data_IF_917670207931
#
_entry.id   IF_917670207931
#
_cell.length_a   1.000
_cell.length_b   1.000
_cell.length_c   1.000
_cell.angle_alpha   90.00
_cell.angle_beta   90.00
_cell.angle_gamma   90.00
#
_symmetry.space_group_name_H-M   'P 1'
#
loop_
_entity.id
_entity.type
_entity.pdbx_description
1 polymer ?
#
# COMPACT_ATOMS: atom_id res chain seq x y z
N UNK A 1 -4.49 10.13 9.77
CA UNK A 1 -3.56 9.62 11.14
C UNK A 1 -4.33 8.85 11.90
N UNK A 2 -4.14 7.39 12.48
CA UNK A 2 -4.60 6.62 13.02
C UNK A 2 -3.31 6.19 14.31
N UNK A 3 -4.47 5.90 15.17
CA UNK A 3 -3.17 5.51 16.86
C UNK A 3 -3.00 4.29 16.70
N UNK A 4 -1.94 3.83 17.43
CA UNK A 4 -0.76 2.65 17.35
C UNK A 4 -1.08 2.09 18.47
N UNK A 5 -0.57 0.59 18.74
CA UNK A 5 -0.90 0.33 19.85
C UNK A 5 -0.41 0.71 20.89
N UNK A 6 0.69 1.18 20.96
CA UNK A 6 1.52 1.95 21.76
C UNK A 6 1.14 3.45 22.28
N UNK A 7 -0.10 3.72 21.62
CA UNK A 7 -0.58 5.26 21.74
C UNK A 7 -2.14 4.57 22.65
N UNK A 8 -2.76 3.38 22.24
CA UNK A 8 -3.76 2.75 22.95
C UNK A 8 -3.21 2.21 24.52
N UNK A 9 -1.80 1.77 24.82
CA UNK A 9 -1.25 1.80 25.90
C UNK A 9 -1.07 2.72 26.63
N UNK A 10 -0.32 3.66 26.15
CA UNK A 10 0.01 5.25 26.97
C UNK A 10 -1.78 5.45 27.23
N UNK A 11 -2.75 5.76 26.54
CA UNK A 11 -3.38 5.87 27.37
C UNK A 11 -3.96 5.89 28.71
N UNK A 12 -3.69 4.24 28.51
CA UNK A 12 -4.06 3.10 29.54
C UNK A 12 -3.36 3.67 30.69
N UNK A 13 -1.54 3.34 30.34
CA UNK A 13 -0.64 3.55 31.53
C UNK A 13 -0.19 5.10 31.90
N UNK A 14 -0.50 5.85 31.05
CA UNK A 14 -0.33 7.22 31.13
C UNK A 14 1.68 7.63 31.66
N UNK A 15 2.47 6.55 31.22
CA UNK A 15 3.86 6.48 31.22
C UNK A 15 4.35 7.86 30.63
N UNK A 16 3.77 8.41 29.91
CA UNK A 16 5.14 9.66 29.12
C UNK A 16 4.25 10.70 29.60
N UNK A 17 5.25 11.71 29.80
CA UNK A 17 5.38 12.70 30.01
C UNK A 17 5.07 14.06 28.60
N UNK A 18 3.50 13.62 28.37
CA UNK A 18 3.06 14.46 27.30
C UNK A 18 2.54 15.75 27.77
N UNK A 19 2.26 16.81 26.72
CA UNK A 19 1.64 18.20 26.83
C UNK A 19 0.30 17.66 26.75
N UNK A 20 -0.59 18.56 27.66
CA UNK A 20 -2.14 18.52 27.98
C UNK A 20 -2.47 18.38 26.58
N UNK A 21 -2.35 19.51 25.76
CA UNK A 21 -2.93 18.97 24.19
C UNK A 21 -2.43 18.01 23.82
N UNK A 22 -1.32 17.58 23.55
CA UNK A 22 -0.84 16.02 23.09
C UNK A 22 -1.90 14.75 23.73
N UNK A 23 -2.29 15.10 24.99
CA UNK A 23 -3.05 13.67 25.76
C UNK A 23 -4.49 14.30 24.60
N UNK A 24 -4.95 15.21 24.50
CA UNK A 24 -6.17 15.32 23.99
C UNK A 24 -6.14 14.79 22.92
N UNK A 25 -5.40 15.08 22.04
CA UNK A 25 -5.61 14.48 20.49
C UNK A 25 -4.80 13.17 20.17
N UNK A 26 -4.27 12.78 20.86
CA UNK A 26 -3.97 11.80 21.27
C UNK A 26 -5.58 10.48 21.44
N UNK A 27 -6.78 11.11 21.98
CA UNK A 27 -7.99 10.86 23.06
C UNK A 27 -8.62 10.48 21.46
N UNK A 28 -8.71 12.12 20.84
CA UNK A 28 -9.51 11.81 19.85
C UNK A 28 -9.41 11.38 18.25
N UNK A 29 -8.08 10.94 17.98
CA UNK A 29 -7.44 10.36 16.78
C UNK A 29 -7.87 8.83 16.49
N UNK A 30 -8.85 8.96 15.99
CA UNK A 30 -9.29 7.38 15.40
C UNK A 30 -8.92 6.83 14.17
N UNK A 31 -8.61 7.43 13.14
CA UNK A 31 -8.10 7.48 12.14
C UNK A 31 -9.36 7.72 10.96
N UNK A 32 -10.37 8.37 11.15
CA UNK A 32 -11.62 8.55 10.32
C UNK A 32 -11.32 10.03 9.77
N UNK A 33 -10.97 11.20 10.20
CA UNK A 33 -10.73 12.36 9.90
C UNK A 33 -8.90 12.78 9.38
N UNK A 34 -8.91 14.02 8.35
CA UNK A 34 -7.74 14.52 8.54
C UNK A 34 -6.90 15.36 9.56
N UNK A 35 -5.68 15.18 9.57
CA UNK A 35 -4.67 15.91 10.64
C UNK A 35 -5.52 17.31 10.80
N UNK A 36 -5.96 18.58 10.10
CA UNK A 36 -6.12 19.39 10.11
C UNK A 36 -7.35 19.88 11.15
N UNK A 37 -8.36 18.83 10.86
CA UNK A 37 -9.68 18.39 11.74
C UNK A 37 -9.45 18.23 13.12
N UNK A 38 -8.24 17.48 13.49
CA UNK A 38 -7.99 17.04 14.47
C UNK A 38 -7.55 18.01 15.79
N UNK A 39 -6.63 18.37 15.04
CA UNK A 39 -5.59 19.95 15.50
C UNK A 39 -6.82 20.95 15.67
N UNK A 40 -8.30 21.02 14.76
CA UNK A 40 -9.15 22.15 15.21
C UNK A 40 -9.96 21.62 16.28
N UNK A 41 -10.19 20.43 16.45
CA UNK A 41 -11.18 19.83 17.54
C UNK A 41 -10.40 20.02 19.34
N UNK A 42 -9.13 20.09 18.99
CA UNK A 42 -8.46 20.39 20.23
C UNK A 42 -7.58 21.59 20.85
N UNK A 43 -8.28 22.63 21.59
CA UNK A 43 -8.07 24.15 21.82
C UNK A 43 -7.12 24.02 22.34
N UNK A 44 -5.85 24.75 21.77
CA UNK A 44 -4.64 25.28 22.15
C UNK A 44 -3.47 24.13 21.60
N UNK A 45 -4.21 23.18 20.53
CA UNK A 45 -2.85 22.07 19.89
C UNK A 45 -2.51 22.69 18.82
N UNK A 46 -0.88 22.10 18.64
CA UNK A 46 -0.51 22.62 17.75
C UNK A 46 0.38 21.55 16.73
N UNK A 47 1.05 22.25 15.99
CA UNK A 47 1.91 20.50 14.82
C UNK A 47 2.68 20.05 15.96
N UNK A 48 3.65 20.95 16.99
CA UNK A 48 4.59 20.57 17.80
C UNK A 48 3.89 19.14 18.97
N UNK A 49 2.52 19.54 19.26
CA UNK A 49 1.82 18.53 20.40
C UNK A 49 1.70 17.19 19.48
N UNK A 50 1.76 16.93 17.68
CA UNK A 50 1.70 16.50 17.08
C UNK A 50 2.46 15.68 16.94
N UNK A 51 3.51 16.33 16.28
CA UNK A 51 5.14 16.08 16.26
C UNK A 51 5.90 14.96 17.54
N UNK A 52 5.22 15.46 18.62
CA UNK A 52 5.34 14.48 19.93
C UNK A 52 4.54 13.58 19.87
N UNK A 53 3.40 13.20 19.46
CA UNK A 53 3.03 11.79 19.75
C UNK A 53 3.57 11.11 18.62
N UNK A 54 4.04 11.46 17.36
CA UNK A 54 4.68 11.06 16.43
C UNK A 54 6.54 10.34 16.85
N UNK A 55 6.76 11.28 17.54
CA UNK A 55 8.23 11.04 17.93
C UNK A 55 8.17 9.90 18.76
N UNK A 56 7.34 10.05 19.64
CA UNK A 56 7.01 8.92 20.56
C UNK A 56 5.90 7.39 20.57
N UNK A 57 5.50 7.41 19.09
CA UNK A 57 5.13 6.60 17.95
C UNK A 57 3.66 6.02 18.69
N UNK A 58 3.23 7.07 19.28
CA UNK A 58 1.43 6.77 19.92
C UNK A 58 0.43 7.36 18.72
N UNK A 59 0.64 7.89 17.62
CA UNK A 59 0.09 8.07 16.61
C UNK A 59 1.13 7.93 15.25
N UNK A 60 0.00 7.09 14.25
CA UNK A 60 1.20 6.95 12.85
C UNK A 60 0.20 7.50 11.89
N UNK A 61 0.90 7.87 10.94
CA UNK A 61 0.52 8.19 9.68
C UNK A 61 -0.95 7.42 9.29
N UNK A 62 -2.33 7.51 8.67
CA UNK A 62 -3.10 6.67 8.37
C UNK A 62 -2.78 6.82 6.60
N UNK A 63 -1.72 6.09 6.14
CA UNK A 63 -1.12 5.56 5.21
C UNK A 63 -2.22 4.16 5.02
N UNK A 64 -3.07 4.25 3.80
CA UNK A 64 -3.44 2.65 3.22
C UNK A 64 -2.54 2.00 3.38
N UNK A 65 -1.94 0.93 4.65
CA UNK A 65 -0.74 -0.05 4.82
C UNK A 65 -0.42 -0.41 3.42
N UNK A 66 1.08 -0.04 3.48
CA UNK A 66 1.98 -0.37 2.59
C UNK A 66 3.38 0.34 2.43
N UNK A 67 4.36 -0.16 3.70
CA UNK A 67 5.30 0.28 3.89
C UNK A 67 5.65 0.78 5.14
N UNK A 68 5.10 -0.12 5.92
CA UNK A 68 5.84 0.04 6.93
C UNK A 68 7.71 -0.17 7.03
N UNK A 69 8.28 1.23 7.28
CA UNK A 69 9.68 1.07 6.59
C UNK A 69 10.61 0.16 7.79
N UNK A 70 10.83 -0.99 7.52
CA UNK A 70 11.60 -1.66 7.94
C UNK A 70 13.08 -1.27 7.27
N UNK A 71 14.65 -0.74 7.94
CA UNK A 71 15.66 -0.46 7.81
C UNK A 71 16.20 -1.68 7.82
N UNK A 72 15.59 -2.81 6.61
CA UNK A 72 16.89 -3.78 6.22
C UNK A 72 17.02 -3.16 4.47
N UNK A 73 18.06 -3.46 3.98
CA UNK A 73 18.46 -3.17 2.33
C UNK A 73 17.23 -4.67 1.77
N UNK A 74 16.16 -4.67 1.80
CA UNK A 74 15.34 -5.42 0.55
C UNK A 74 15.66 -4.86 -0.26
N UNK A 75 16.45 -5.51 -1.37
CA UNK A 75 16.39 -5.37 -2.54
C UNK A 75 15.35 -4.68 -3.29
N UNK A 76 15.29 -3.40 -3.39
CA UNK A 76 14.10 -2.19 -4.13
C UNK A 76 13.43 -3.40 -4.94
N UNK A 77 12.20 -3.86 -4.61
CA UNK A 77 11.53 -4.37 -5.47
C UNK A 77 11.32 -3.54 -6.61
N UNK A 78 11.96 -3.88 -8.10
CA UNK A 78 12.15 -2.86 -8.69
C UNK A 78 10.69 -2.82 -9.53
N UNK A 79 10.45 -1.64 -9.43
CA UNK A 79 8.37 -0.91 -9.98
C UNK A 79 8.32 -1.97 -10.95
N UNK A 80 7.59 -2.43 -11.33
CA UNK A 80 6.58 -3.25 -12.02
C UNK A 80 6.60 -2.46 -13.55
N UNK A 81 6.53 -0.94 -13.41
CA UNK A 81 6.74 -0.41 -14.56
C UNK A 81 8.05 -0.86 -15.16
N UNK A 82 8.99 -0.68 -14.35
CA UNK A 82 10.46 -0.29 -14.68
C UNK A 82 10.92 -1.96 -15.27
N UNK A 83 10.60 -3.27 -14.93
CA UNK A 83 10.21 -4.60 -15.31
C UNK A 83 9.58 -4.67 -17.00
N UNK A 84 8.39 -4.14 -16.49
CA UNK A 84 8.34 -3.90 -17.98
C UNK A 84 8.35 -2.82 -19.13
N UNK A 85 9.00 -1.79 -18.49
CA UNK A 85 9.33 -1.01 -19.69
C UNK A 85 10.68 -1.61 -20.64
N UNK A 86 11.22 -2.79 -20.06
CA UNK A 86 12.43 -3.20 -20.56
C UNK A 86 11.82 -4.65 -21.87
N UNK A 87 10.89 -4.86 -21.71
CA UNK A 87 9.98 -5.99 -22.35
C UNK A 87 9.88 -5.53 -23.73
N UNK A 88 9.57 -6.44 -24.29
CA UNK A 88 8.86 -6.51 -25.63
C UNK A 88 7.66 -6.89 -25.91
N UNK A 89 6.65 -6.86 -26.88
CA UNK A 89 5.41 -7.26 -27.01
C UNK A 89 5.25 -8.75 -26.41
N UNK A 90 6.00 -9.38 -27.64
CA UNK A 90 6.02 -11.13 -27.64
C UNK A 90 6.72 -11.63 -26.19
N UNK A 91 7.42 -10.57 -25.30
CA UNK A 91 7.61 -11.08 -23.89
C UNK A 91 6.31 -11.09 -22.98
N UNK A 92 5.92 -10.12 -22.80
CA UNK A 92 4.92 -9.50 -22.55
C UNK A 92 3.44 -10.34 -22.61
N UNK A 93 3.10 -10.77 -24.23
CA UNK A 93 2.09 -11.23 -24.72
C UNK A 93 2.36 -12.41 -24.28
N UNK A 94 3.43 -13.49 -24.06
CA UNK A 94 3.78 -14.79 -23.99
C UNK A 94 3.49 -14.71 -22.19
N UNK A 95 3.98 -13.95 -21.44
CA UNK A 95 4.03 -14.03 -19.75
C UNK A 95 2.65 -14.26 -19.57
N UNK A 96 1.76 -12.82 -19.82
CA UNK A 96 0.78 -12.73 -19.60
C UNK A 96 -0.53 -13.54 -19.99
N UNK A 97 -0.24 -14.29 -21.02
CA UNK A 97 -1.15 -15.43 -21.50
C UNK A 97 -0.71 -16.82 -20.40
N UNK A 98 0.51 -16.91 -20.29
CA UNK A 98 0.80 -17.79 -19.56
C UNK A 98 0.03 -17.83 -17.83
N UNK A 99 0.38 -16.39 -17.26
CA UNK A 99 0.06 -15.94 -16.01
C UNK A 99 -1.64 -16.22 -15.66
N UNK A 100 -2.41 -16.20 -16.79
CA UNK A 100 -4.09 -16.61 -17.06
C UNK A 100 -4.55 -17.57 -16.56
N UNK A 101 -3.30 -18.55 -16.67
CA UNK A 101 -3.69 -19.77 -16.27
C UNK A 101 -3.40 -20.28 -14.45
N UNK A 102 -2.27 -19.58 -14.56
CA UNK A 102 -2.06 -20.12 -13.27
C UNK A 102 -2.69 -18.84 -12.06
N UNK A 103 -2.98 -17.85 -11.93
CA UNK A 103 -4.00 -17.21 -10.84
C UNK A 103 -5.69 -17.13 -11.43
N UNK A 104 -6.21 -17.50 -12.20
CA UNK A 104 -7.80 -17.64 -12.50
C UNK A 104 -7.85 -18.55 -12.27
N UNK A 105 -9.59 -19.21 -12.11
CA UNK A 105 -10.40 -20.04 -12.78
C UNK A 105 -10.55 -20.03 -14.00
N UNK A 106 -11.12 -21.26 -14.57
CA UNK A 106 -11.56 -21.60 -16.24
C UNK A 106 -12.13 -20.40 -16.74
N UNK A 107 -12.92 -19.96 -15.94
CA UNK A 107 -13.76 -18.49 -16.16
C UNK A 107 -12.81 -17.36 -16.24
N UNK A 108 -12.51 -16.85 -15.45
CA UNK A 108 -11.77 -15.61 -15.30
C UNK A 108 -10.41 -15.60 -16.42
N UNK A 109 -9.78 -17.21 -16.73
CA UNK A 109 -8.74 -17.43 -17.69
C UNK A 109 -9.16 -16.98 -18.89
N UNK A 110 -10.38 -17.18 -19.47
CA UNK A 110 -11.02 -16.63 -20.54
C UNK A 110 -11.45 -15.64 -20.96
N UNK A 111 -11.70 -14.35 -19.67
CA UNK A 111 -11.71 -13.48 -20.47
C UNK A 111 -10.34 -12.73 -19.91
N UNK A 112 -9.53 -13.18 -19.12
CA UNK A 112 -7.71 -12.36 -19.32
C UNK A 112 -7.20 -13.23 -20.69
N UNK A 113 -7.37 -14.35 -21.65
CA UNK A 113 -6.59 -14.31 -22.76
C UNK A 113 -7.41 -13.34 -23.57
N UNK A 114 -8.70 -12.98 -23.46
CA UNK A 114 -9.68 -12.51 -24.41
C UNK A 114 -8.85 -10.63 -24.05
N UNK A 115 -8.65 -10.43 -22.97
CA UNK A 115 -7.85 -8.75 -22.29
C UNK A 115 -6.99 -8.72 -23.01
N UNK A 116 -5.65 -9.86 -23.49
CA UNK A 116 -4.49 -10.04 -24.04
C UNK A 116 -4.34 -9.96 -25.44
N UNK A 117 -5.49 -10.74 -26.16
CA UNK A 117 -5.63 -11.01 -27.48
C UNK A 117 -6.54 -9.03 -28.12
N UNK A 118 -7.11 -8.23 -27.12
CA UNK A 118 -7.90 -6.82 -27.59
C UNK A 118 -6.59 -5.76 -27.24
N UNK A 119 -5.21 -6.34 -27.07
CA UNK A 119 -4.39 -5.31 -27.17
C UNK A 119 -3.20 -5.15 -28.50
N UNK A 120 -3.42 -4.12 -29.01
CA UNK A 120 -2.81 -3.85 -30.18
C UNK A 120 -1.29 -3.52 -30.15
N UNK A 121 -1.02 -3.25 -28.93
CA UNK A 121 0.48 -2.85 -28.65
C UNK A 121 1.00 -3.27 -27.12
N UNK A 122 2.42 -2.59 -27.58
CA UNK A 122 3.15 -3.11 -26.12
C UNK A 122 3.12 -2.69 -24.95
N UNK A 123 2.23 -1.02 -25.08
CA UNK A 123 1.83 -0.27 -23.81
C UNK A 123 0.72 -0.75 -23.31
N UNK A 124 -0.11 -1.30 -24.22
CA UNK A 124 -1.67 -1.65 -23.62
C UNK A 124 -1.51 -2.82 -22.66
N UNK A 125 -0.63 -3.86 -23.36
CA UNK A 125 0.19 -4.59 -22.64
C UNK A 125 1.02 -4.52 -21.25
N UNK A 126 1.59 -3.57 -21.25
CA UNK A 126 1.81 -3.49 -19.68
C UNK A 126 0.79 -2.54 -19.10
N UNK A 127 -0.15 -1.53 -19.90
CA UNK A 127 -1.30 -1.12 -18.89
C UNK A 127 -1.82 -2.27 -18.07
N UNK A 128 -2.12 -3.12 -19.13
CA UNK A 128 -2.85 -4.20 -18.51
C UNK A 128 -2.29 -4.60 -17.42
N UNK A 129 -0.91 -5.51 -17.84
CA UNK A 129 -0.33 -6.02 -16.77
C UNK A 129 -0.30 -4.91 -15.35
N UNK A 130 -0.33 -3.68 -15.06
CA UNK A 130 -0.31 -2.96 -14.17
C UNK A 130 -1.92 -3.25 -13.78
N UNK A 131 -3.10 -2.70 -14.24
CA UNK A 131 -4.03 -3.32 -14.02
C UNK A 131 -4.64 -4.91 -13.12
N UNK A 132 -3.76 -6.00 -13.79
CA UNK A 132 -4.16 -7.32 -13.43
C UNK A 132 -3.03 -7.47 -12.15
N UNK A 133 -1.70 -6.47 -12.00
CA UNK A 133 -1.31 -6.86 -10.31
C UNK A 133 -2.08 -5.98 -9.54
N UNK A 134 -2.53 -5.02 -9.71
CA UNK A 134 -3.14 -4.37 -8.81
C UNK A 134 -5.16 -4.99 -8.03
N UNK A 135 -5.06 -5.65 -9.30
CA UNK A 135 -6.47 -6.96 -8.96
C UNK A 135 -6.02 -7.76 -8.00
N UNK A 136 -5.02 -8.35 -8.48
CA UNK A 136 -4.82 -9.60 -8.21
C UNK A 136 -4.15 -9.30 -6.56
N UNK A 137 -3.41 -7.88 -5.94
CA UNK A 137 -3.40 -7.23 -4.87
C UNK A 137 -4.38 -7.70 -3.88
N UNK A 138 -5.55 -6.69 -4.65
CA UNK A 138 -6.64 -7.23 -3.79
C UNK A 138 -7.33 -7.87 -3.80
N UNK A 139 -7.56 -8.62 -4.45
CA UNK A 139 -8.51 -10.05 -4.45
C UNK A 139 -7.49 -11.24 -3.40
N UNK A 140 -6.01 -11.04 -3.30
CA UNK A 140 -5.31 -12.09 -3.16
C UNK A 140 -4.00 -11.89 -1.89
N UNK A 141 -3.70 -10.75 -1.85
CA UNK A 141 -2.89 -10.04 -1.52
C UNK A 141 -1.48 -9.80 -1.79
N UNK A 142 -1.02 -9.08 -1.10
CA UNK A 142 0.76 -8.22 -1.66
C UNK A 142 1.38 -9.49 -2.15
N UNK A 143 1.59 -11.01 -1.19
CA UNK A 143 2.25 -12.24 -1.56
C UNK A 143 1.76 -12.43 -3.35
N UNK A 144 0.52 -11.93 -3.86
CA UNK A 144 0.66 -13.29 -4.94
C UNK A 144 0.54 -11.77 -6.13
N UNK A 145 0.47 -10.58 -5.57
CA UNK A 145 1.03 -9.48 -6.62
C UNK A 145 2.60 -9.34 -6.85
N UNK A 146 3.67 -10.08 -5.71
CA UNK A 146 5.26 -9.84 -6.05
C UNK A 146 5.23 -11.51 -6.74
N UNK A 147 4.06 -12.40 -6.28
CA UNK A 147 4.86 -13.55 -7.66
C UNK A 147 3.99 -13.25 -8.99
N UNK A 148 3.00 -13.09 -9.07
CA UNK A 148 3.00 -12.13 -10.51
C UNK A 148 3.79 -11.31 -11.04
N UNK A 149 4.19 -10.51 -10.77
CA UNK A 149 5.51 -9.56 -10.31
C UNK A 149 6.97 -10.11 -11.10
N UNK A 150 7.38 -10.89 -10.38
CA UNK A 150 8.34 -11.97 -10.44
C UNK A 150 8.44 -12.84 -11.87
N UNK A 151 7.06 -13.30 -12.25
CA UNK A 151 6.86 -14.21 -13.22
C UNK A 151 6.59 -13.27 -14.48
N UNK A 152 6.18 -11.72 -14.28
CA UNK A 152 6.26 -11.36 -15.61
C UNK A 152 7.96 -10.42 -16.01
N UNK A 153 9.33 -11.25 -14.78
CA UNK A 153 10.70 -10.28 -14.98
C UNK A 153 11.36 -11.61 -15.43
N UNK A 154 10.82 -13.01 -15.17
CA UNK A 154 11.33 -14.16 -16.51
C UNK A 154 11.06 -14.15 -17.48
#
# INVERSE_FOLDING_TARGET
MVRSEAGRQEIKAKALSLSRPARNLLLVIDGTRPVDEWLSLVHGCTDADLQQLLSAGLVEENRPTGAARDLRPERAETPLAEVLAGRDYRALYTALTQQASVHFGALKRYKMVLDVERCAGVDELRALALRWNEQIRQDKGETAARAFRAALAG
#
